data_IF_800999409598
#
_entry.id   IF_800999409598
#
_cell.length_a   1.000
_cell.length_b   1.000
_cell.length_c   1.000
_cell.angle_alpha   90.00
_cell.angle_beta   90.00
_cell.angle_gamma   90.00
#
_symmetry.space_group_name_H-M   'P 1'
#
loop_
_entity.id
_entity.type
_entity.pdbx_description
1 polymer ?
#
# COMPACT_ATOMS: atom_id res chain seq x y z
N UNK A 1 10.28 38.35 -22.37
CA UNK A 1 9.59 37.17 -22.43
C UNK A 1 9.49 35.86 -21.32
N UNK A 2 8.48 36.02 -20.55
CA UNK A 2 8.75 35.52 -19.36
C UNK A 2 8.05 33.93 -19.43
N UNK A 3 9.39 32.89 -19.31
CA UNK A 3 8.68 31.54 -19.87
C UNK A 3 8.09 31.06 -18.11
N UNK A 4 6.94 31.17 -18.48
CA UNK A 4 6.02 30.15 -17.38
C UNK A 4 6.78 28.87 -17.56
N UNK A 5 7.48 28.18 -16.12
CA UNK A 5 8.25 27.08 -16.33
C UNK A 5 6.62 25.95 -15.70
N UNK A 6 6.04 25.38 -16.04
CA UNK A 6 5.15 24.21 -15.97
C UNK A 6 5.65 23.43 -15.11
N UNK A 7 5.35 23.29 -13.65
CA UNK A 7 5.97 22.22 -12.76
C UNK A 7 6.08 20.72 -13.68
N UNK A 8 7.38 20.09 -13.49
CA UNK A 8 7.44 18.69 -13.89
C UNK A 8 6.38 18.01 -13.02
N UNK A 9 5.89 17.01 -13.92
CA UNK A 9 4.97 15.87 -12.44
C UNK A 9 5.70 15.64 -11.70
N UNK A 10 5.25 15.34 -10.54
CA UNK A 10 5.61 14.48 -9.48
C UNK A 10 5.88 12.95 -10.02
N UNK A 11 6.38 12.27 -9.77
CA UNK A 11 6.33 10.63 -10.25
C UNK A 11 4.87 10.69 -9.38
N UNK A 12 3.91 9.84 -10.35
CA UNK A 12 2.75 8.65 -9.64
C UNK A 12 3.38 8.07 -8.90
N UNK A 13 3.16 8.57 -7.78
CA UNK A 13 3.41 7.46 -6.29
C UNK A 13 1.73 7.13 -6.06
N UNK A 14 1.38 5.90 -6.62
CA UNK A 14 0.44 5.21 -5.74
C UNK A 14 -0.01 5.52 -4.44
N UNK A 15 -0.59 6.25 -3.91
CA UNK A 15 -1.05 6.51 -2.74
C UNK A 15 -1.44 4.61 -2.10
N UNK A 16 -1.34 3.81 -2.72
CA UNK A 16 -1.61 2.63 -2.37
C UNK A 16 -0.38 1.55 -2.34
N UNK A 17 0.94 2.26 -2.69
CA UNK A 17 2.11 1.36 -2.45
C UNK A 17 2.41 0.65 -0.79
N UNK A 18 2.14 0.00 -1.28
CA UNK A 18 1.84 -1.32 0.18
C UNK A 18 3.32 -1.61 0.43
N UNK A 19 4.27 -0.78 0.40
CA UNK A 19 5.59 -1.12 0.52
C UNK A 19 5.86 -2.01 2.12
N UNK A 20 6.72 -3.03 1.95
CA UNK A 20 6.71 -3.69 2.91
C UNK A 20 7.65 -2.80 4.23
N UNK A 21 7.72 -3.22 5.33
CA UNK A 21 8.38 -2.82 6.43
C UNK A 21 9.66 -3.54 6.44
N UNK A 22 9.70 -4.82 6.22
CA UNK A 22 11.11 -5.37 6.19
C UNK A 22 11.97 -5.76 5.40
N UNK A 23 11.58 -4.82 3.94
CA UNK A 23 12.56 -4.99 3.04
C UNK A 23 11.76 -3.86 1.54
N UNK A 24 12.89 -3.65 0.67
CA UNK A 24 12.43 -2.50 -0.81
C UNK A 24 11.05 -3.14 -1.75
N UNK A 25 10.49 -4.03 -0.80
CA UNK A 25 9.32 -4.61 -1.43
C UNK A 25 8.11 -4.28 -1.67
N UNK A 26 7.41 -4.32 -2.80
CA UNK A 26 5.41 -4.45 -2.24
C UNK A 26 4.84 -5.81 -1.61
N UNK A 27 4.27 -4.99 -0.41
CA UNK A 27 3.22 -6.15 0.05
C UNK A 27 2.15 -6.41 -1.26
N UNK A 28 1.44 -5.71 -1.68
CA UNK A 28 0.93 -5.83 -2.68
C UNK A 28 1.05 -4.86 -3.54
N UNK A 29 1.35 -5.48 -5.03
CA UNK A 29 1.58 -4.58 -6.15
C UNK A 29 0.25 -4.34 -7.19
N UNK A 30 -0.18 -5.46 -7.11
CA UNK A 30 -2.07 -4.78 -7.24
C UNK A 30 -3.07 -5.33 -6.88
N UNK A 31 -3.09 -4.52 -6.22
CA UNK A 31 -4.51 -4.49 -4.94
C UNK A 31 -6.04 -5.20 -5.74
N UNK A 32 -6.19 -5.42 -7.55
CA UNK A 32 -6.92 -6.33 -7.91
C UNK A 32 -7.08 -7.38 -7.40
N UNK A 33 -5.81 -8.17 -7.37
CA UNK A 33 -5.40 -9.75 -7.11
C UNK A 33 -6.00 -10.20 -5.24
N UNK A 34 -6.30 -8.77 -4.81
CA UNK A 34 -6.54 -8.78 -3.58
C UNK A 34 -8.19 -8.85 -3.12
N UNK A 35 -8.31 -10.38 -3.28
CA UNK A 35 -9.84 -10.52 -2.69
C UNK A 35 -10.89 -9.88 -2.11
N UNK A 36 -11.94 -9.60 -2.85
CA UNK A 36 -12.66 -8.46 -2.67
C UNK A 36 -13.36 -8.42 -1.25
N UNK A 37 -13.01 -9.98 -0.89
CA UNK A 37 -13.74 -9.63 0.65
C UNK A 37 -12.54 -9.41 1.84
N UNK A 38 -11.75 -9.06 1.39
CA UNK A 38 -10.76 -8.66 2.24
C UNK A 38 -11.05 -6.81 2.10
N UNK A 39 -12.43 -5.98 1.24
CA UNK A 39 -12.03 -5.18 0.89
C UNK A 39 -13.44 -4.41 1.70
N UNK A 40 -14.14 -5.20 2.57
CA UNK A 40 -15.26 -4.71 3.53
C UNK A 40 -15.00 -5.29 4.54
N UNK A 41 -13.45 -5.31 4.89
CA UNK A 41 -13.04 -5.69 6.83
C UNK A 41 -12.52 -4.24 6.44
N UNK A 42 -12.41 -4.25 8.31
CA UNK A 42 -11.28 -3.36 9.03
C UNK A 42 -9.78 -3.76 8.92
N UNK A 43 -9.89 -4.67 8.66
CA UNK A 43 -8.33 -5.89 8.37
C UNK A 43 -8.29 -6.41 7.31
N UNK A 44 -6.80 -6.00 6.70
CA UNK A 44 -6.22 -6.89 5.60
C UNK A 44 -5.28 -7.99 6.18
N UNK A 45 -5.09 -9.01 5.62
CA UNK A 45 -3.84 -10.00 5.82
C UNK A 45 -3.29 -10.34 4.65
N UNK A 46 -2.42 -10.31 3.93
CA UNK A 46 -1.82 -10.38 3.03
C UNK A 46 -0.26 -10.68 3.02
N UNK A 47 0.22 -11.94 2.18
CA UNK A 47 1.44 -12.37 2.21
C UNK A 47 2.49 -11.30 1.45
N UNK A 48 3.26 -10.40 2.02
CA UNK A 48 3.90 -9.77 0.95
C UNK A 48 4.81 -10.41 -0.07
N UNK A 49 4.60 -10.12 -1.44
CA UNK A 49 5.12 -10.88 -2.74
C UNK A 49 6.61 -11.17 -2.88
N UNK A 50 7.28 -9.95 -2.63
CA UNK A 50 9.14 -9.78 -2.50
C UNK A 50 9.25 -10.76 -0.99
N UNK A 51 9.13 -11.29 -0.21
CA UNK A 51 9.48 -11.76 1.07
C UNK A 51 8.55 -12.79 1.65
N UNK A 52 7.31 -12.99 0.82
CA UNK A 52 6.40 -13.96 1.51
C UNK A 52 6.13 -13.81 3.15
N UNK A 53 6.40 -12.63 3.49
CA UNK A 53 6.15 -12.64 4.94
C UNK A 53 4.66 -12.08 5.62
N UNK A 54 3.81 -12.40 5.98
CA UNK A 54 2.88 -12.83 6.50
C UNK A 54 2.39 -10.87 6.90
N UNK A 55 1.53 -9.78 6.08
CA UNK A 55 1.52 -8.71 6.27
C UNK A 55 0.21 -8.71 6.81
N UNK A 56 0.03 -7.43 7.77
CA UNK A 56 -1.25 -6.98 8.22
C UNK A 56 -1.12 -5.84 7.56
N UNK A 57 -2.74 -4.70 7.77
CA UNK A 57 -2.79 -3.60 7.83
C UNK A 57 -4.47 -3.66 8.18
N UNK A 58 -5.06 -2.29 8.67
CA UNK A 58 -6.06 -1.88 9.34
C UNK A 58 -6.90 -0.82 8.54
N UNK A 59 -7.86 -0.22 8.69
CA UNK A 59 -8.69 0.41 8.23
C UNK A 59 -9.44 1.07 9.16
N UNK A 60 -9.38 2.61 9.24
CA UNK A 60 -9.70 3.24 10.63
C UNK A 60 -10.44 4.65 9.88
N UNK A 61 -12.13 3.91 9.57
CA UNK A 61 -12.51 5.81 9.06
C UNK A 61 -12.23 6.90 9.04
N UNK A 62 -11.68 7.42 9.81
CA UNK A 62 -11.20 8.66 9.96
C UNK A 62 -9.76 8.99 9.34
N UNK A 63 -9.14 8.18 9.64
CA UNK A 63 -7.78 7.99 8.87
C UNK A 63 -7.31 7.18 7.53
N UNK A 64 -8.33 6.42 7.31
CA UNK A 64 -8.24 5.36 5.95
C UNK A 64 -7.00 4.25 6.03
N UNK A 65 -6.95 3.19 5.24
CA UNK A 65 -5.19 2.29 6.13
C UNK A 65 -4.36 2.82 6.58
N UNK A 66 -3.91 1.99 7.47
CA UNK A 66 -2.77 2.08 7.83
C UNK A 66 -1.83 1.63 6.89
N UNK A 67 -0.37 1.75 7.26
CA UNK A 67 0.75 1.05 6.64
C UNK A 67 0.70 -0.52 7.11
N UNK A 68 1.31 -1.00 5.65
CA UNK A 68 1.51 -2.68 6.21
C UNK A 68 2.85 -2.99 7.37
N UNK A 69 1.91 -3.38 8.62
CA UNK A 69 3.08 -4.28 9.27
C UNK A 69 2.86 -6.03 9.35
N UNK A 70 4.45 -6.46 9.55
CA UNK A 70 4.35 -7.95 9.97
C UNK A 70 3.46 -8.16 10.41
N UNK A 71 2.71 -9.61 10.31
CA UNK A 71 1.70 -9.67 11.01
C UNK A 71 2.08 -10.79 12.37
N UNK A 72 1.60 -10.30 13.65
CA UNK A 72 2.20 -11.14 14.55
C UNK A 72 1.07 -11.90 14.82
N UNK A 73 1.56 -13.30 15.01
CA UNK A 73 1.07 -14.97 15.31
C UNK A 73 0.60 -14.36 17.24
#
# INVERSE_FOLDING_TARGET
MTTTQTPAPAPYVPAHDGMCPLGPHLVCADFNAMPQRMWRTDRQDWPCEGCGAPMTRTYAPATGWSAWRPATR
#
